data_IF_380915100782
#
_entry.id   IF_380915100782
#
_cell.length_a   1.000
_cell.length_b   1.000
_cell.length_c   1.000
_cell.angle_alpha   90.00
_cell.angle_beta   90.00
_cell.angle_gamma   90.00
#
_symmetry.space_group_name_H-M   'P 1'
#
loop_
_entity.id
_entity.type
_entity.pdbx_description
1 polymer ?
#
# COMPACT_ATOMS: atom_id res chain seq x y z
N UNK A 1 -11.47 -3.81 -21.73
CA UNK A 1 -13.17 -3.39 -21.21
C UNK A 1 -12.91 -3.40 -19.50
N UNK A 2 -12.84 -2.55 -18.71
CA UNK A 2 -12.83 -2.75 -17.41
C UNK A 2 -14.37 -2.85 -16.85
N UNK A 3 -14.56 -3.35 -15.70
CA UNK A 3 -15.73 -3.45 -15.12
C UNK A 3 -14.98 -3.98 -13.69
N UNK A 4 -15.32 -2.75 -12.52
CA UNK A 4 -15.73 -3.66 -11.38
C UNK A 4 -16.21 -3.84 -11.10
N UNK A 5 -16.09 -4.87 -10.38
CA UNK A 5 -15.87 -5.46 -9.20
C UNK A 5 -17.11 -6.32 -8.83
N UNK A 6 -16.18 -6.85 -8.14
CA UNK A 6 -16.75 -7.70 -7.23
C UNK A 6 -17.08 -7.31 -5.83
N UNK A 7 -17.90 -7.39 -4.87
CA UNK A 7 -18.36 -7.19 -4.26
C UNK A 7 -17.75 -8.13 -3.46
N UNK A 8 -17.28 -7.84 -2.35
CA UNK A 8 -16.94 -9.31 -0.83
C UNK A 8 -17.56 -9.39 0.07
N UNK A 9 -17.68 -10.28 0.82
CA UNK A 9 -18.18 -10.54 2.18
C UNK A 9 -17.61 -9.66 2.82
N UNK A 10 -16.72 -9.11 2.88
CA UNK A 10 -15.93 -7.91 3.39
C UNK A 10 -16.24 -6.26 3.09
N UNK A 11 -16.95 -6.32 3.61
CA UNK A 11 -17.95 -4.79 3.38
C UNK A 11 -16.62 -3.36 3.28
N UNK A 12 -15.72 -3.36 3.32
CA UNK A 12 -14.78 -2.52 3.03
C UNK A 12 -13.82 -2.83 2.31
N UNK A 13 -13.90 -3.63 1.60
CA UNK A 13 -13.35 -3.93 0.28
C UNK A 13 -13.35 -4.25 -1.37
N UNK A 14 -12.94 -3.33 -1.85
CA UNK A 14 -13.18 -3.67 -3.43
C UNK A 14 -12.30 -4.56 -4.22
N UNK A 15 -12.71 -5.22 -4.86
CA UNK A 15 -11.81 -5.74 -6.14
C UNK A 15 -12.69 -5.03 -7.11
N UNK A 16 -10.83 -4.92 -8.46
CA UNK A 16 -11.13 -4.13 -9.81
C UNK A 16 -10.88 -5.40 -10.46
N UNK A 17 -11.85 -5.56 -11.49
CA UNK A 17 -11.46 -6.26 -12.70
C UNK A 17 -11.46 -5.95 -13.78
N UNK A 18 -10.29 -6.65 -14.81
CA UNK A 18 -11.08 -5.94 -16.68
C UNK A 18 -11.29 -7.39 -16.90
N UNK A 19 -12.78 -7.17 -17.43
CA UNK A 19 -13.36 -8.15 -18.52
C UNK A 19 -12.67 -8.12 -19.93
N UNK A 20 -12.33 -9.16 -20.21
CA UNK A 20 -11.61 -9.72 -21.54
C UNK A 20 -12.50 -10.51 -22.18
N UNK A 21 -13.55 -10.81 -23.26
CA UNK A 21 -14.23 -12.14 -23.48
C UNK A 21 -15.08 -12.52 -22.32
N UNK A 22 -14.90 -13.89 -21.89
CA UNK A 22 -15.34 -14.69 -21.19
C UNK A 22 -15.17 -14.54 -19.83
N UNK A 23 -13.57 -13.76 -19.75
CA UNK A 23 -13.07 -14.14 -18.72
C UNK A 23 -12.66 -12.98 -17.97
N UNK A 24 -12.41 -12.89 -16.95
CA UNK A 24 -12.28 -11.65 -15.61
C UNK A 24 -10.91 -12.29 -15.10
N UNK A 25 -10.03 -10.84 -15.40
CA UNK A 25 -8.86 -10.71 -14.85
C UNK A 25 -8.81 -9.07 -13.17
N UNK A 26 -8.03 -10.08 -12.48
CA UNK A 26 -8.32 -9.09 -11.37
C UNK A 26 -6.63 -8.02 -11.63
N UNK A 27 -7.22 -6.40 -11.11
CA UNK A 27 -5.90 -5.51 -11.86
C UNK A 27 -6.20 -4.69 -10.69
N UNK A 28 -6.91 -4.27 -9.62
CA UNK A 28 -6.70 -3.61 -8.76
C UNK A 28 -7.25 -3.96 -7.31
N UNK A 29 -7.16 -3.55 -6.27
CA UNK A 29 -7.74 -3.69 -5.05
C UNK A 29 -7.83 -2.30 -4.28
N UNK A 30 -8.90 -2.28 -3.53
CA UNK A 30 -9.10 -1.39 -2.50
C UNK A 30 -9.46 -1.10 -1.13
N UNK A 31 -9.09 -1.01 -0.35
CA UNK A 31 -9.24 -1.27 1.23
C UNK A 31 -10.01 -0.14 1.40
N UNK A 32 -11.01 0.03 2.31
CA UNK A 32 -11.77 1.10 3.12
C UNK A 32 -11.46 0.82 4.95
N UNK A 33 -11.19 2.03 5.60
CA UNK A 33 -11.90 1.99 6.91
C UNK A 33 -13.44 2.09 6.91
N UNK A 34 -13.38 1.64 7.96
CA UNK A 34 -14.90 1.70 9.04
C UNK A 34 -15.84 3.03 8.42
N UNK A 35 -15.13 3.78 8.59
CA UNK A 35 -15.75 6.00 8.30
C UNK A 35 -16.03 5.66 6.76
N UNK A 36 -15.58 4.87 5.85
CA UNK A 36 -15.98 5.11 4.29
C UNK A 36 -14.34 5.56 3.79
N UNK A 37 -13.31 5.83 4.28
CA UNK A 37 -12.40 6.80 3.46
C UNK A 37 -11.10 5.70 3.58
N UNK A 38 -10.59 5.64 2.33
CA UNK A 38 -9.94 4.34 1.22
C UNK A 38 -8.57 4.24 2.77
N UNK A 39 -8.25 3.45 2.95
CA UNK A 39 -7.61 2.75 3.68
C UNK A 39 -6.35 1.90 2.92
N UNK A 40 -6.38 1.65 1.96
CA UNK A 40 -5.42 1.00 1.02
C UNK A 40 -5.50 1.01 -0.33
N UNK A 41 -4.46 1.09 -1.80
CA UNK A 41 -4.58 1.17 -2.70
C UNK A 41 -3.59 0.97 -3.69
N UNK A 42 -3.79 -0.35 -4.74
CA UNK A 42 -2.53 -0.71 -5.10
C UNK A 42 -3.12 -1.48 -6.00
N UNK A 43 -2.56 -1.83 -7.52
CA UNK A 43 -2.97 -2.77 -8.64
C UNK A 43 -2.33 -3.79 -8.45
N UNK A 44 -2.86 -4.71 -9.34
CA UNK A 44 -2.65 -6.67 -9.12
C UNK A 44 -2.47 -6.75 -10.43
N UNK A 45 -1.01 -7.36 -10.59
CA UNK A 45 -0.69 -8.22 -12.06
C UNK A 45 -0.86 -10.11 -11.37
N UNK A 46 -1.33 -10.51 -12.44
CA UNK A 46 -1.19 -12.10 -12.11
C UNK A 46 -1.65 -12.44 -11.01
N UNK A 47 -2.93 -11.48 -10.49
CA UNK A 47 -2.84 -12.23 -9.38
C UNK A 47 -2.30 -11.88 -7.75
N UNK A 48 -0.76 -10.72 -8.21
CA UNK A 48 0.06 -10.56 -7.26
C UNK A 48 -0.15 -9.14 -6.71
N UNK A 49 -0.26 -8.70 -5.89
CA UNK A 49 0.41 -7.06 -5.43
C UNK A 49 1.81 -6.52 -6.55
N UNK A 50 1.28 -5.74 -7.28
CA UNK A 50 2.43 -5.31 -8.02
C UNK A 50 2.53 -3.43 -7.90
N UNK A 51 3.35 -3.22 -7.77
CA UNK A 51 4.02 -1.78 -8.41
C UNK A 51 3.53 -1.03 -6.69
N UNK A 52 3.19 0.11 -7.10
CA UNK A 52 3.31 1.55 -5.88
C UNK A 52 1.84 1.16 -4.97
N UNK A 53 1.76 0.99 -3.69
CA UNK A 53 0.65 0.82 -2.89
C UNK A 53 0.90 1.82 -2.08
N UNK A 54 -0.25 2.44 -1.90
CA UNK A 54 -0.87 3.85 -0.62
C UNK A 54 -1.74 3.09 0.03
N UNK A 55 -1.07 3.54 1.32
CA UNK A 55 -1.97 3.65 3.16
C UNK A 55 -2.33 4.66 3.10
N UNK A 56 -3.36 4.54 3.67
CA UNK A 56 -3.91 6.24 4.34
C UNK A 56 -4.91 6.24 5.57
N UNK A 57 -4.19 7.68 6.41
CA UNK A 57 -5.39 7.10 7.83
C UNK A 57 -6.81 7.15 7.75
N UNK A 58 -7.45 6.91 8.23
CA UNK A 58 -8.71 7.48 8.77
C UNK A 58 -9.18 8.93 8.29
N UNK A 59 -8.47 10.22 8.37
CA UNK A 59 -8.08 11.15 8.15
C UNK A 59 -8.28 11.43 6.45
N UNK A 60 -7.65 10.55 5.98
CA UNK A 60 -7.49 10.85 4.68
C UNK A 60 -5.82 10.89 3.97
N UNK A 61 -5.28 11.73 5.73
CA UNK A 61 -3.97 11.49 4.98
C UNK A 61 -3.18 10.81 4.56
N UNK A 62 -2.55 10.38 3.74
CA UNK A 62 -1.32 9.67 3.44
C UNK A 62 -0.71 9.11 4.16
N UNK A 63 -0.73 7.83 4.76
CA UNK A 63 0.22 6.90 5.81
C UNK A 63 1.57 6.39 5.26
N UNK A 64 1.45 5.61 3.87
CA UNK A 64 2.06 5.13 3.47
C UNK A 64 2.41 4.74 2.11
N UNK A 65 3.83 4.57 1.46
CA UNK A 65 4.05 4.44 0.10
C UNK A 65 4.97 3.08 0.31
N UNK A 66 5.01 2.68 -0.88
CA UNK A 66 5.93 0.87 -0.32
C UNK A 66 5.22 0.97 -1.84
N UNK A 67 6.66 -0.21 -2.73
CA UNK A 67 6.17 -0.84 -3.94
C UNK A 67 5.72 -2.42 -3.67
N UNK A 68 5.62 -3.08 -4.40
CA UNK A 68 5.65 -4.72 -4.57
C UNK A 68 5.87 -5.18 -5.45
N UNK A 69 6.89 -6.36 -5.68
CA UNK A 69 7.09 -6.99 -6.84
C UNK A 69 6.42 -8.27 -6.64
N UNK A 70 5.81 -8.87 -7.51
CA UNK A 70 5.75 -10.28 -7.57
C UNK A 70 4.88 -10.23 -6.01
N UNK A 71 4.40 -9.86 -5.54
CA UNK A 71 3.26 -9.89 -4.22
C UNK A 71 4.23 -9.67 -2.90
N UNK A 72 5.59 -9.73 -3.15
CA UNK A 72 6.79 -9.12 -1.95
C UNK A 72 6.55 -7.79 -2.38
N UNK A 73 7.06 -7.13 -0.92
CA UNK A 73 7.21 -5.95 -0.79
C UNK A 73 8.66 -5.94 -1.07
N UNK A 74 8.90 -4.86 -1.67
CA UNK A 74 10.19 -4.45 -2.42
C UNK A 74 10.83 -3.30 -2.87
N UNK A 75 12.17 -3.10 -2.03
CA UNK A 75 12.25 -1.48 -2.27
C UNK A 75 12.06 -0.73 -1.47
N UNK A 76 12.15 0.10 -1.64
CA UNK A 76 12.22 1.74 -0.47
C UNK A 76 10.84 1.41 -0.52
N UNK A 77 10.54 2.38 1.34
CA UNK A 77 8.92 2.53 1.12
C UNK A 77 9.15 3.39 2.28
N UNK A 78 8.28 4.50 2.73
CA UNK A 78 7.79 5.23 3.56
C UNK A 78 6.57 5.37 4.41
N UNK A 79 6.46 5.73 5.58
CA UNK A 79 5.72 5.68 6.63
C UNK A 79 5.85 7.09 6.83
N UNK A 80 4.77 7.86 7.25
CA UNK A 80 3.88 9.47 7.00
C UNK A 80 3.34 9.42 8.69
N UNK A 81 4.03 10.26 9.53
CA UNK A 81 3.03 10.64 10.57
C UNK A 81 1.50 11.78 9.96
N UNK A 82 0.43 11.80 10.84
CA UNK A 82 -0.87 12.17 10.16
C UNK A 82 -0.14 13.44 10.23
N UNK A 83 0.46 14.60 10.01
CA UNK A 83 0.87 15.82 10.24
C UNK A 83 1.73 15.95 8.64
N UNK A 84 2.08 14.66 8.08
CA UNK A 84 2.41 14.40 6.90
C UNK A 84 3.95 14.39 6.91
N UNK A 85 4.86 14.75 8.16
CA UNK A 85 6.00 14.38 8.24
C UNK A 85 6.87 12.95 8.42
N UNK A 86 7.86 12.70 7.82
CA UNK A 86 8.52 11.30 7.63
C UNK A 86 8.43 10.75 9.08
N UNK A 87 7.63 9.79 9.18
CA UNK A 87 8.06 8.58 10.48
C UNK A 87 9.35 8.21 10.27
N UNK A 88 8.92 7.19 9.11
CA UNK A 88 10.08 5.73 9.06
C UNK A 88 10.37 5.75 7.13
N UNK A 89 11.61 5.74 7.18
CA UNK A 89 12.19 4.96 5.67
C UNK A 89 12.87 3.73 5.23
N UNK A 90 12.11 2.72 5.10
CA UNK A 90 12.18 1.25 5.28
C UNK A 90 12.69 0.85 3.67
N UNK A 91 13.44 -0.30 3.89
CA UNK A 91 13.53 -1.38 2.55
C UNK A 91 13.73 -2.49 3.12
N UNK A 92 13.30 -3.38 1.71
CA UNK A 92 12.42 -4.58 1.95
C UNK A 92 13.44 -5.33 0.55
N UNK A 93 13.50 -6.42 0.79
CA UNK A 93 14.33 -7.26 -0.32
C UNK A 93 13.53 -8.60 -0.03
N UNK A 94 12.81 -8.95 -1.21
CA UNK A 94 11.98 -9.99 -1.34
C UNK A 94 10.69 -10.26 -0.51
N UNK A 95 10.66 -9.38 0.14
CA UNK A 95 9.46 -9.37 1.10
C UNK A 95 9.95 -9.55 2.71
N UNK A 96 11.20 -9.25 2.98
CA UNK A 96 11.68 -8.98 4.25
C UNK A 96 12.25 -7.54 4.56
N UNK A 97 12.30 -7.16 5.75
CA UNK A 97 13.32 -6.24 5.48
C UNK A 97 15.09 -6.03 5.71
N UNK A 98 15.59 -4.94 4.72
CA UNK A 98 16.96 -4.99 5.07
C UNK A 98 17.47 -3.82 4.97
N UNK A 99 18.70 -3.70 4.32
CA UNK A 99 19.04 -2.22 4.71
C UNK A 99 19.15 -1.32 6.27
N UNK A 100 19.44 -0.11 6.02
CA UNK A 100 19.38 0.61 7.20
C UNK A 100 17.78 1.28 7.15
N UNK A 101 17.12 1.25 7.96
CA UNK A 101 15.80 1.88 7.86
C UNK A 101 16.00 3.33 9.25
N UNK A 102 15.43 4.59 8.28
CA UNK A 102 15.58 5.50 9.42
C UNK A 102 14.54 6.14 10.06
N UNK A 103 14.35 6.68 11.04
CA UNK A 103 12.99 6.98 11.95
C UNK A 103 13.21 8.40 12.74
N UNK A 104 12.26 8.77 12.01
CA UNK A 104 12.33 10.34 12.57
C UNK A 104 10.92 10.63 13.48
N UNK A 105 11.02 12.22 13.89
CA UNK A 105 9.46 12.30 15.09
C UNK A 105 8.91 13.72 14.31
N UNK A 106 7.91 13.53 14.78
CA UNK A 106 6.47 14.14 14.37
C UNK A 106 7.20 15.45 13.86
N UNK A 107 7.67 16.08 14.20
CA UNK A 107 8.75 17.21 13.88
C UNK A 107 9.46 17.54 12.98
N UNK A 108 9.93 16.05 12.45
CA UNK A 108 10.73 16.26 11.43
C UNK A 108 12.21 15.81 11.47
N UNK A 109 12.78 15.60 12.45
CA UNK A 109 14.12 16.00 13.36
C UNK A 109 14.16 14.07 13.38
N UNK A 110 15.75 13.54 12.62
CA UNK A 110 15.82 12.30 12.80
C UNK A 110 16.71 11.57 14.32
N UNK A 111 15.75 10.65 14.34
CA UNK A 111 15.28 10.00 15.98
C UNK A 111 16.92 9.09 16.05
N UNK A 112 17.07 7.76 14.56
CA UNK A 112 17.58 6.80 14.64
C UNK A 112 17.94 6.20 13.81
N UNK A 113 18.66 5.30 13.03
CA UNK A 113 18.92 4.67 12.39
C UNK A 113 18.99 2.77 12.32
N UNK A 114 18.82 1.81 12.06
CA UNK A 114 18.86 0.33 12.32
C UNK A 114 18.78 -0.17 10.66
N UNK A 115 19.93 -1.32 11.31
CA UNK A 115 19.87 -2.33 10.37
C UNK A 115 19.74 -3.13 9.94
N UNK A 116 19.00 -4.04 9.37
CA UNK A 116 18.15 -4.97 9.15
C UNK A 116 18.43 -6.28 8.46
#
# INVERSE_FOLDING_TARGET
>A
MIHCYAETDIPYVTYIYEVVGTDSIWIAEKWYHENGALMLEGAVVDNMREGEYRGYYPTGELMSVGTFEKGKRQGKGVIYFENGNINTINYYCDGKPCGIWEYFDEDGNFVDAREH
#
